data_IF_456349106535
#
_entry.id   IF_456349106535
#
_cell.length_a   1.000
_cell.length_b   1.000
_cell.length_c   1.000
_cell.angle_alpha   90.00
_cell.angle_beta   90.00
_cell.angle_gamma   90.00
#
_symmetry.space_group_name_H-M   'P 1'
#
loop_
_entity.id
_entity.type
_entity.pdbx_description
1 polymer ?
#
# COMPACT_ATOMS: atom_id res chain seq x y z
N UNK A 1 23.21 -17.02 12.21
CA UNK A 1 24.10 -16.24 12.53
C UNK A 1 24.26 -16.89 14.35
N UNK A 2 24.31 -17.59 14.89
CA UNK A 2 24.33 -18.38 16.33
C UNK A 2 24.84 -17.22 17.12
N UNK A 3 24.11 -15.95 17.73
CA UNK A 3 25.49 -15.17 18.97
C UNK A 3 25.09 -15.97 20.20
N UNK A 4 26.01 -17.41 20.30
CA UNK A 4 26.54 -17.92 21.54
C UNK A 4 27.21 -16.98 22.58
N UNK A 5 26.42 -15.94 23.52
CA UNK A 5 27.08 -15.31 24.18
C UNK A 5 27.56 -16.38 25.62
N UNK A 6 28.63 -16.58 25.65
CA UNK A 6 28.84 -17.45 27.03
C UNK A 6 29.21 -16.30 28.21
N UNK A 7 27.85 -16.73 28.86
CA UNK A 7 27.87 -16.04 30.47
C UNK A 7 28.62 -17.23 31.21
N UNK A 8 29.66 -17.28 31.80
CA UNK A 8 31.22 -17.93 32.40
C UNK A 8 29.70 -17.96 33.91
N UNK A 9 29.41 -19.27 34.05
CA UNK A 9 29.37 -19.64 35.44
C UNK A 9 29.85 -18.74 36.66
N UNK A 10 28.96 -18.38 37.99
CA UNK A 10 28.47 -18.20 39.06
C UNK A 10 27.39 -18.16 39.40
N UNK A 11 27.34 -19.19 40.68
CA UNK A 11 26.06 -19.44 41.28
C UNK A 11 25.47 -18.17 42.48
N UNK A 12 24.56 -17.79 41.95
CA UNK A 12 23.27 -17.27 43.11
C UNK A 12 21.64 -17.25 42.07
N UNK A 13 20.76 -17.50 43.12
CA UNK A 13 19.44 -17.57 42.75
C UNK A 13 18.59 -16.10 42.23
N UNK A 14 18.37 -15.70 41.58
CA UNK A 14 17.10 -14.35 41.77
C UNK A 14 16.62 -14.38 40.06
N UNK A 15 15.46 -14.51 40.08
CA UNK A 15 15.12 -13.49 38.87
C UNK A 15 15.61 -13.91 37.34
N UNK A 16 16.24 -14.64 37.32
CA UNK A 16 16.63 -14.51 35.51
C UNK A 16 15.62 -14.62 34.33
N UNK A 17 14.93 -13.42 33.73
CA UNK A 17 14.70 -13.22 32.85
C UNK A 17 15.25 -14.18 31.46
N UNK A 18 15.04 -14.29 30.67
CA UNK A 18 15.59 -14.97 29.35
C UNK A 18 14.95 -15.31 28.39
N UNK A 19 16.04 -14.97 27.12
CA UNK A 19 15.00 -14.99 25.92
C UNK A 19 14.95 -16.19 25.29
N UNK A 20 13.88 -15.98 24.69
CA UNK A 20 13.93 -17.95 24.20
C UNK A 20 13.69 -17.52 22.65
N UNK A 21 14.13 -18.22 21.30
CA UNK A 21 14.51 -18.09 20.16
C UNK A 21 13.85 -19.47 19.89
N UNK A 22 12.70 -19.56 19.74
CA UNK A 22 11.59 -20.40 19.32
C UNK A 22 10.10 -19.80 18.21
N UNK A 23 10.11 -20.80 16.73
CA UNK A 23 9.12 -20.16 16.14
C UNK A 23 8.30 -21.60 15.90
N UNK A 24 7.32 -21.40 15.84
CA UNK A 24 5.97 -22.45 15.14
C UNK A 24 5.81 -22.37 13.68
N UNK A 25 6.80 -23.43 12.80
CA UNK A 25 6.26 -23.22 11.54
C UNK A 25 5.36 -24.80 11.21
N UNK A 26 4.19 -24.30 10.46
CA UNK A 26 3.45 -25.90 10.49
C UNK A 26 2.90 -26.24 11.30
N UNK A 27 2.80 -25.72 12.50
CA UNK A 27 1.97 -26.44 13.97
C UNK A 27 3.32 -27.17 14.67
N UNK A 28 4.85 -27.40 13.72
CA UNK A 28 5.80 -27.66 14.91
C UNK A 28 6.74 -26.74 15.35
N UNK A 29 7.54 -27.04 16.77
CA UNK A 29 7.98 -25.62 17.42
C UNK A 29 9.24 -25.68 17.21
N UNK A 30 9.88 -24.96 16.39
CA UNK A 30 11.66 -24.38 16.02
C UNK A 30 12.26 -23.85 16.77
N UNK A 31 13.33 -24.16 17.34
CA UNK A 31 14.06 -23.14 17.93
C UNK A 31 14.92 -24.01 19.58
N UNK A 32 15.65 -23.31 20.24
CA UNK A 32 16.26 -23.09 21.12
C UNK A 32 15.20 -23.58 22.42
N UNK A 33 14.23 -24.32 22.51
CA UNK A 33 13.74 -24.78 23.73
C UNK A 33 14.18 -25.23 25.13
N UNK A 34 13.75 -23.89 25.79
CA UNK A 34 14.05 -23.81 27.41
C UNK A 34 12.86 -24.59 27.84
N UNK A 35 12.78 -25.91 27.95
CA UNK A 35 11.65 -26.70 28.89
C UNK A 35 10.60 -26.05 29.52
N UNK A 36 10.75 -24.78 30.51
CA UNK A 36 10.29 -24.41 31.95
C UNK A 36 9.87 -22.82 31.50
N UNK A 37 10.03 -22.93 30.58
CA UNK A 37 9.71 -21.61 30.71
C UNK A 37 8.00 -21.07 29.73
N UNK A 38 7.03 -20.74 30.77
CA UNK A 38 6.30 -19.87 30.37
C UNK A 38 6.16 -19.05 29.23
N UNK A 39 5.14 -18.85 28.46
CA UNK A 39 4.69 -17.84 27.34
C UNK A 39 4.83 -16.47 28.15
N UNK A 40 4.28 -16.64 29.30
CA UNK A 40 4.09 -14.81 29.66
C UNK A 40 6.00 -14.54 30.57
N UNK A 41 6.80 -15.18 30.05
CA UNK A 41 8.33 -14.58 30.22
C UNK A 41 9.12 -14.60 29.05
N UNK A 42 8.16 -15.02 27.60
CA UNK A 42 9.19 -14.19 26.60
C UNK A 42 8.95 -12.45 26.42
N UNK A 43 10.03 -12.23 26.33
CA UNK A 43 9.85 -10.70 26.22
C UNK A 43 10.09 -10.01 24.88
N UNK A 44 9.83 -10.64 23.81
CA UNK A 44 10.11 -10.43 22.42
C UNK A 44 9.15 -10.16 21.51
N UNK A 45 8.72 -9.13 20.87
CA UNK A 45 8.40 -9.15 19.34
C UNK A 45 9.20 -9.10 17.94
N UNK A 46 9.03 -9.96 17.28
CA UNK A 46 9.87 -9.87 16.29
C UNK A 46 10.25 -8.60 15.44
N UNK A 47 11.64 -7.95 15.10
CA UNK A 47 11.84 -7.04 14.38
C UNK A 47 10.46 -6.21 13.63
N UNK A 48 10.51 -5.60 13.07
CA UNK A 48 9.99 -4.85 12.02
C UNK A 48 10.72 -5.01 11.23
N UNK A 49 10.23 -4.39 9.50
CA UNK A 49 11.16 -4.42 8.62
C UNK A 49 12.16 -3.40 8.65
N UNK A 50 11.51 -2.56 9.32
CA UNK A 50 13.27 -1.07 9.71
C UNK A 50 14.15 -1.96 10.50
N UNK A 51 13.68 -2.88 10.99
CA UNK A 51 14.92 -3.17 12.64
C UNK A 51 15.41 -4.08 11.74
N UNK A 52 14.90 -5.32 10.73
CA UNK A 52 15.60 -6.19 10.05
C UNK A 52 17.00 -5.93 9.16
N UNK A 53 16.07 -4.58 8.34
CA UNK A 53 16.95 -3.46 7.12
C UNK A 53 18.14 -3.42 8.16
N UNK A 54 17.63 -2.49 8.99
CA UNK A 54 19.02 -1.99 10.31
C UNK A 54 20.34 -3.21 10.72
N UNK A 55 19.93 -4.38 11.01
CA UNK A 55 20.51 -5.39 11.48
C UNK A 55 21.25 -5.92 10.10
N UNK A 56 20.81 -6.36 9.04
CA UNK A 56 21.40 -6.65 7.62
C UNK A 56 22.52 -5.87 7.32
N UNK A 57 21.98 -4.61 7.21
CA UNK A 57 23.12 -3.54 6.75
C UNK A 57 24.10 -3.24 7.92
N UNK A 58 24.04 -3.38 8.99
CA UNK A 58 24.90 -3.27 9.84
C UNK A 58 25.93 -4.68 9.47
N UNK A 59 25.17 -6.18 9.68
CA UNK A 59 26.24 -6.79 9.29
C UNK A 59 26.82 -6.81 8.19
N UNK A 60 26.94 -6.00 7.00
CA UNK A 60 27.82 -5.71 5.93
C UNK A 60 28.47 -4.80 6.57
N UNK A 61 28.00 -3.43 6.93
CA UNK A 61 29.08 -2.55 7.61
C UNK A 61 30.34 -2.68 8.48
N UNK A 62 29.86 -3.68 8.97
CA UNK A 62 31.03 -4.82 10.34
C UNK A 62 32.03 -5.85 9.50
N UNK A 63 31.14 -6.35 8.37
CA UNK A 63 32.02 -7.58 8.58
C UNK A 63 31.77 -8.87 9.15
N UNK A 64 32.21 -10.06 8.61
CA UNK A 64 32.57 -11.30 9.37
C UNK A 64 32.99 -11.24 10.52
N UNK A 65 33.93 -10.04 11.23
CA UNK A 65 34.62 -10.19 12.37
C UNK A 65 34.64 -8.74 12.63
N UNK A 66 33.17 -8.88 13.84
CA UNK A 66 33.03 -7.08 14.06
C UNK A 66 34.43 -7.33 15.51
N UNK A 67 34.96 -6.00 15.38
CA UNK A 67 35.59 -5.51 16.60
C UNK A 67 34.85 -4.61 17.66
N UNK A 68 35.01 -4.40 18.61
CA UNK A 68 34.08 -3.68 19.55
C UNK A 68 34.37 -1.86 19.09
N UNK A 69 35.32 -1.95 18.57
CA UNK A 69 35.98 -0.73 18.17
C UNK A 69 35.27 -0.06 16.46
N UNK A 70 35.01 -1.25 15.75
CA UNK A 70 34.16 -1.00 14.62
C UNK A 70 32.18 -0.96 14.55
N UNK A 71 32.25 -1.79 15.51
CA UNK A 71 30.71 -1.56 15.89
C UNK A 71 30.10 -0.57 16.98
N UNK A 72 30.73 0.57 17.75
CA UNK A 72 30.81 1.37 18.35
C UNK A 72 30.95 2.56 17.02
N UNK A 73 31.81 3.01 16.40
CA UNK A 73 32.11 3.55 14.95
C UNK A 73 31.00 3.79 13.75
N UNK A 74 30.30 3.07 13.90
CA UNK A 74 29.13 2.68 12.84
C UNK A 74 27.99 1.94 13.79
N UNK A 75 26.97 2.91 14.43
CA UNK A 75 25.55 2.47 15.03
C UNK A 75 25.11 1.99 13.62
N UNK A 76 24.10 0.77 13.90
CA UNK A 76 23.21 -0.01 13.34
C UNK A 76 21.83 0.96 12.97
N UNK A 77 21.64 1.89 13.98
CA UNK A 77 20.28 2.62 13.48
C UNK A 77 20.12 3.32 12.69
N UNK A 78 21.74 3.96 12.35
CA UNK A 78 22.35 5.48 11.54
C UNK A 78 21.90 5.03 9.99
N UNK A 79 21.83 4.11 9.49
CA UNK A 79 22.45 3.37 8.13
C UNK A 79 20.78 3.79 7.48
N UNK A 80 21.29 5.25 6.53
CA UNK A 80 20.32 5.81 5.64
C UNK A 80 18.84 6.05 6.18
N UNK A 81 18.65 6.48 7.18
CA UNK A 81 17.98 6.85 7.91
C UNK A 81 17.41 8.89 7.40
N UNK A 82 18.25 8.92 7.03
CA UNK A 82 18.61 10.03 6.21
C UNK A 82 17.27 9.91 4.78
N UNK A 83 18.06 8.96 4.16
CA UNK A 83 17.88 8.65 2.34
C UNK A 83 16.43 8.04 2.94
N UNK A 84 15.73 7.30 3.87
CA UNK A 84 14.48 6.65 4.27
C UNK A 84 13.65 7.87 4.79
N UNK A 85 14.07 8.87 4.94
CA UNK A 85 13.25 10.21 5.16
C UNK A 85 13.04 10.97 4.16
N UNK A 86 13.69 10.81 3.38
CA UNK A 86 13.47 11.62 1.73
C UNK A 86 12.47 11.27 0.95
N UNK A 87 11.64 12.16 0.23
CA UNK A 87 10.96 11.00 -0.80
C UNK A 87 11.11 10.29 -2.06
N UNK A 88 10.68 9.09 -1.64
CA UNK A 88 11.00 7.56 -2.44
C UNK A 88 10.49 8.24 -3.80
N UNK A 89 11.07 7.39 -4.59
CA UNK A 89 10.69 7.56 -6.27
C UNK A 89 9.09 7.18 -6.23
N UNK A 90 8.25 6.00 -5.81
CA UNK A 90 6.74 6.28 -5.47
C UNK A 90 6.15 7.74 -4.83
N UNK A 91 6.85 7.80 -4.19
CA UNK A 91 6.46 9.29 -3.53
C UNK A 91 5.96 10.67 -4.56
N UNK A 92 6.99 10.56 -5.07
CA UNK A 92 7.12 11.77 -5.72
C UNK A 92 6.26 11.68 -7.53
N UNK A 93 6.07 10.26 -7.59
CA UNK A 93 5.07 10.28 -8.73
C UNK A 93 4.05 10.29 -8.24
N UNK A 94 3.55 9.80 -7.14
CA UNK A 94 2.44 10.41 -6.55
C UNK A 94 1.86 11.58 -6.45
N UNK A 95 2.84 12.28 -5.91
CA UNK A 95 2.61 13.60 -5.53
C UNK A 95 2.42 14.46 -7.05
N UNK A 96 3.38 14.02 -7.72
CA UNK A 96 2.93 14.61 -9.53
C UNK A 96 1.48 13.81 -10.20
N UNK A 97 1.46 13.32 -10.34
CA UNK A 97 0.31 12.40 -11.03
C UNK A 97 -0.93 12.39 -9.92
N UNK A 98 -1.32 12.74 -9.12
CA UNK A 98 -2.87 12.57 -8.27
C UNK A 98 -3.51 13.73 -9.03
N UNK A 99 -3.40 14.60 -9.37
CA UNK A 99 -4.05 15.46 -10.10
C UNK A 99 -5.04 14.58 -11.43
N UNK A 100 -4.13 13.91 -11.88
CA UNK A 100 -4.68 13.15 -13.18
C UNK A 100 -5.73 12.20 -12.54
N UNK A 101 -4.89 11.19 -11.53
CA UNK A 101 -6.22 10.31 -10.64
C UNK A 101 -7.39 10.95 -10.48
N UNK A 102 -7.43 11.94 -9.60
CA UNK A 102 -8.57 12.76 -9.28
C UNK A 102 -9.25 12.85 -10.50
N UNK A 103 -9.31 13.89 -11.35
CA UNK A 103 -9.86 14.18 -12.64
C UNK A 103 -10.40 12.51 -12.89
N UNK A 104 -9.72 11.82 -13.20
CA UNK A 104 -10.34 10.49 -13.64
C UNK A 104 -11.24 9.76 -12.91
N UNK A 105 -10.90 10.37 -11.37
CA UNK A 105 -12.20 9.51 -10.24
C UNK A 105 -13.32 10.14 -10.45
N UNK A 106 -13.10 11.61 -10.40
CA UNK A 106 -14.35 12.80 -10.32
C UNK A 106 -15.11 12.65 -11.88
N UNK A 107 -14.54 12.28 -12.90
CA UNK A 107 -15.14 12.56 -14.88
C UNK A 107 -14.83 10.84 -14.83
N UNK A 108 -15.04 9.84 -14.45
CA UNK A 108 -14.79 8.52 -14.89
C UNK A 108 -15.24 8.44 -16.67
N UNK A 109 -14.63 7.66 -17.29
CA UNK A 109 -15.18 7.27 -19.08
C UNK A 109 -16.22 6.44 -19.01
N UNK A 110 -17.24 6.83 -19.04
CA UNK A 110 -18.53 6.40 -19.51
C UNK A 110 -18.52 5.55 -20.82
N UNK A 111 -19.29 4.28 -21.36
CA UNK A 111 -19.48 3.69 -22.34
C UNK A 111 -21.08 3.20 -22.06
N UNK A 112 -21.71 3.88 -23.09
CA UNK A 112 -23.14 3.47 -23.74
C UNK A 112 -23.38 2.21 -24.10
N UNK A 113 -23.61 1.34 -23.31
CA UNK A 113 -24.39 -0.43 -23.65
C UNK A 113 -25.62 -0.35 -23.99
N UNK A 114 -25.91 -0.75 -25.10
CA UNK A 114 -26.92 -1.24 -25.82
C UNK A 114 -27.30 -2.22 -25.71
N UNK A 115 -28.68 -2.84 -24.84
CA UNK A 115 -28.73 -4.18 -24.63
C UNK A 115 -30.51 -4.10 -25.42
N UNK A 116 -30.63 -4.90 -25.71
CA UNK A 116 -32.18 -5.65 -25.74
C UNK A 116 -32.94 -6.18 -24.98
N UNK A 117 -34.01 -5.39 -24.61
CA UNK A 117 -34.82 -6.38 -23.52
C UNK A 117 -36.53 -5.89 -23.93
N UNK A 118 -37.28 -7.00 -23.89
CA UNK A 118 -38.52 -7.03 -23.97
C UNK A 118 -39.38 -6.48 -22.54
N UNK A 119 -40.03 -5.24 -22.78
CA UNK A 119 -40.47 -4.33 -22.07
C UNK A 119 -41.95 -3.79 -22.42
N UNK A 120 -42.27 -3.72 -21.28
CA UNK A 120 -43.90 -2.94 -21.53
C UNK A 120 -43.77 -1.93 -22.46
N UNK A 121 -45.27 -2.08 -23.20
CA UNK A 121 -44.96 -1.15 -24.49
C UNK A 121 -45.08 0.55 -24.11
N UNK A 122 -45.49 0.65 -22.75
CA UNK A 122 -45.45 1.99 -22.54
C UNK A 122 -44.01 2.06 -21.97
N UNK A 123 -43.45 1.32 -21.67
CA UNK A 123 -41.84 1.95 -21.29
C UNK A 123 -40.86 1.76 -22.44
N UNK A 124 -41.34 1.07 -23.67
CA UNK A 124 -40.64 1.11 -24.64
C UNK A 124 -40.05 2.27 -25.37
N UNK A 125 -38.55 2.69 -25.69
CA UNK A 125 -38.73 4.34 -26.08
C UNK A 125 -38.59 3.90 -27.22
N UNK A 126 -37.51 2.84 -27.75
CA UNK A 126 -36.36 2.35 -29.27
C UNK A 126 -36.81 1.18 -29.37
N UNK A 127 -37.72 1.11 -30.88
CA UNK A 127 -37.76 -0.87 -31.11
C UNK A 127 -36.99 -0.84 -32.15
N UNK A 128 -36.24 -1.90 -32.45
CA UNK A 128 -35.33 -2.18 -33.37
C UNK A 128 -36.03 -3.00 -34.48
N UNK A 129 -35.75 -3.03 -35.48
CA UNK A 129 -36.48 -3.32 -36.83
C UNK A 129 -36.84 -5.20 -36.12
N UNK A 130 -36.06 -6.07 -35.79
CA UNK A 130 -36.41 -7.26 -35.52
C UNK A 130 -37.27 -7.58 -34.29
N UNK A 131 -37.98 -5.98 -33.66
CA UNK A 131 -38.51 -6.39 -32.68
C UNK A 131 -40.66 -6.75 -33.17
N UNK A 132 -40.90 -6.81 -34.64
CA UNK A 132 -41.86 -7.51 -35.22
C UNK A 132 -42.00 -8.80 -35.28
N UNK A 133 -40.74 -9.25 -35.69
CA UNK A 133 -40.34 -10.59 -35.79
C UNK A 133 -40.36 -10.87 -34.54
N UNK A 134 -39.69 -10.85 -33.47
CA UNK A 134 -39.64 -10.89 -31.90
C UNK A 134 -40.91 -11.35 -31.46
N UNK A 135 -41.68 -10.82 -31.55
CA UNK A 135 -42.98 -10.57 -31.07
C UNK A 135 -44.34 -11.39 -31.64
N UNK A 136 -43.78 -11.86 -33.48
CA UNK A 136 -44.52 -12.87 -33.69
C UNK A 136 -44.59 -14.43 -33.38
N UNK A 137 -42.77 -14.38 -33.17
CA UNK A 137 -42.23 -15.60 -32.23
C UNK A 137 -42.83 -16.15 -30.96
N UNK A 138 -43.08 -14.73 -30.21
CA UNK A 138 -43.41 -15.04 -28.95
C UNK A 138 -44.89 -14.49 -28.33
N UNK A 139 -45.85 -15.32 -28.56
CA UNK A 139 -46.94 -14.95 -28.47
C UNK A 139 -47.19 -14.71 -26.99
N UNK A 140 -46.86 -15.11 -26.19
CA UNK A 140 -46.99 -15.34 -24.85
C UNK A 140 -46.67 -13.00 -24.13
N UNK A 141 -45.81 -12.85 -25.27
CA UNK A 141 -46.05 -11.38 -25.04
C UNK A 141 -47.23 -10.44 -26.18
N UNK A 142 -48.43 -11.06 -26.13
CA UNK A 142 -49.46 -10.25 -26.61
C UNK A 142 -50.62 -10.25 -25.53
N UNK A 143 -51.51 -8.76 -25.47
CA UNK A 143 -52.21 -8.21 -24.81
C UNK A 143 -53.32 -9.43 -25.05
N UNK A 144 -53.66 -8.46 -26.34
CA UNK A 144 -54.63 -9.23 -27.16
C UNK A 144 -54.78 -9.35 -29.00
N UNK A 145 -54.94 -9.97 -29.42
CA UNK A 145 -55.44 -10.59 -30.73
C UNK A 145 -56.73 -10.08 -31.22
N UNK A 146 -56.61 -9.39 -32.30
CA UNK A 146 -57.76 -8.75 -33.38
C UNK A 146 -57.34 -10.10 -34.59
N UNK A 147 -58.20 -10.10 -35.72
CA UNK A 147 -58.24 -10.68 -37.08
C UNK A 147 -56.90 -10.42 -37.97
N UNK A 148 -56.90 -8.74 -37.46
CA UNK A 148 -55.75 -7.75 -38.57
C UNK A 148 -54.69 -7.41 -37.69
N UNK A 149 -55.07 -7.37 -36.42
CA UNK A 149 -53.59 -6.86 -35.26
C UNK A 149 -53.40 -7.60 -34.30
N UNK A 150 -52.19 -7.17 -34.14
CA UNK A 150 -51.65 -7.95 -32.46
C UNK A 150 -51.50 -6.65 -31.88
N UNK A 151 -52.04 -6.40 -30.64
CA UNK A 151 -51.83 -5.48 -29.27
C UNK A 151 -50.74 -6.04 -28.94
N UNK A 152 -49.33 -6.00 -28.45
CA UNK A 152 -48.21 -6.00 -27.45
C UNK A 152 -48.84 -5.93 -26.16
N UNK A 153 -48.67 -6.63 -24.97
CA UNK A 153 -48.53 -6.30 -23.77
C UNK A 153 -46.76 -5.93 -23.15
N UNK A 154 -45.73 -6.59 -24.31
CA UNK A 154 -44.29 -6.56 -24.24
C UNK A 154 -43.56 -6.35 -25.56
N UNK A 155 -42.90 -5.39 -25.75
CA UNK A 155 -42.22 -5.68 -26.75
C UNK A 155 -40.74 -5.44 -26.88
N UNK A 156 -40.05 -6.25 -27.72
CA UNK A 156 -38.57 -5.84 -27.61
C UNK A 156 -38.22 -4.33 -28.34
N UNK A 157 -37.38 -4.09 -26.75
CA UNK A 157 -36.61 -2.45 -27.14
C UNK A 157 -35.45 -2.16 -26.72
N UNK A 158 -34.84 -1.40 -27.44
CA UNK A 158 -33.27 -1.04 -26.83
C UNK A 158 -33.38 0.16 -26.02
N UNK A 159 -32.69 -0.52 -24.81
CA UNK A 159 -32.19 0.09 -23.61
C UNK A 159 -30.84 1.11 -23.59
N UNK A 160 -30.84 1.82 -23.92
CA UNK A 160 -29.11 2.26 -23.91
C UNK A 160 -28.90 2.65 -22.28
N UNK A 161 -27.97 2.02 -21.47
CA UNK A 161 -27.44 2.27 -20.19
C UNK A 161 -26.30 2.83 -20.76
N UNK A 162 -26.02 3.41 -19.48
CA UNK A 162 -24.53 3.87 -18.65
C UNK A 162 -23.29 3.20 -18.02
N UNK A 163 -22.43 2.28 -18.70
CA UNK A 163 -21.70 1.58 -18.49
C UNK A 163 -20.23 2.07 -17.76
N UNK A 164 -20.06 2.29 -16.62
CA UNK A 164 -19.22 2.99 -15.94
C UNK A 164 -17.75 1.74 -15.33
N UNK A 165 -18.29 0.35 -16.10
CA UNK A 165 -17.48 -0.95 -15.26
C UNK A 165 -16.36 -1.07 -16.63
N UNK A 166 -15.96 0.32 -16.65
CA UNK A 166 -14.08 0.15 -17.87
C UNK A 166 -13.23 -1.14 -17.47
N UNK A 167 -12.56 -1.13 -17.95
CA UNK A 167 -11.41 -1.59 -17.14
C UNK A 167 -10.66 -0.66 -17.01
N UNK A 168 -10.05 0.37 -17.36
CA UNK A 168 -9.69 1.22 -17.31
C UNK A 168 -9.86 2.27 -15.88
N UNK A 169 -11.32 2.38 -15.92
CA UNK A 169 -12.08 2.55 -14.91
C UNK A 169 -11.55 1.97 -13.33
N UNK A 170 -11.88 0.66 -13.62
CA UNK A 170 -11.37 -0.60 -12.51
C UNK A 170 -10.15 -0.05 -12.39
N UNK A 171 -8.72 0.07 -13.55
CA UNK A 171 -7.58 0.20 -13.09
C UNK A 171 -7.55 1.50 -12.06
N UNK A 172 -7.49 2.54 -12.95
CA UNK A 172 -7.93 3.83 -11.60
C UNK A 172 -8.77 3.08 -10.26
N UNK A 173 -9.72 2.58 -10.24
CA UNK A 173 -10.23 2.32 -8.76
C UNK A 173 -9.30 1.68 -7.95
N UNK A 174 -8.70 0.72 -8.64
CA UNK A 174 -7.88 0.19 -7.94
C UNK A 174 -6.45 0.63 -7.45
N UNK A 175 -5.79 1.00 -8.36
CA UNK A 175 -4.68 2.22 -8.00
C UNK A 175 -5.24 3.30 -6.83
N UNK A 176 -6.19 3.30 -6.24
CA UNK A 176 -6.76 3.98 -5.27
C UNK A 176 -6.08 3.29 -4.49
N UNK A 177 -6.75 2.29 -4.17
CA UNK A 177 -6.97 1.34 -3.24
C UNK A 177 -5.33 0.92 -2.44
N UNK A 178 -4.67 0.77 -3.70
CA UNK A 178 -3.28 0.30 -3.60
C UNK A 178 -2.01 1.48 -3.11
N UNK A 179 -2.19 2.56 -3.29
CA UNK A 179 -1.64 3.79 -3.06
C UNK A 179 -1.87 4.07 -1.75
N UNK A 180 -3.55 4.12 -1.15
CA UNK A 180 -3.78 4.06 0.65
C UNK A 180 -2.94 3.07 1.44
N UNK A 181 -3.29 1.95 0.72
CA UNK A 181 -2.54 1.14 1.36
C UNK A 181 -0.54 1.45 1.87
N UNK A 182 -0.34 1.50 0.51
CA UNK A 182 1.27 2.25 0.52
C UNK A 182 1.23 3.17 1.34
N UNK A 183 0.76 4.47 1.18
CA UNK A 183 0.89 5.73 1.94
C UNK A 183 0.29 5.38 3.33
N UNK A 184 -0.30 4.17 3.70
CA UNK A 184 -0.31 4.23 4.97
C UNK A 184 0.76 3.70 5.97
N UNK A 185 1.50 2.74 4.73
CA UNK A 185 2.74 1.76 5.47
C UNK A 185 3.81 2.99 5.51
N UNK A 186 3.77 4.04 4.39
CA UNK A 186 4.89 4.52 4.31
C UNK A 186 4.79 5.73 5.91
N UNK A 187 3.79 6.31 5.75
CA UNK A 187 3.63 7.56 7.18
C UNK A 187 3.99 7.05 8.07
N UNK A 188 3.67 5.65 8.41
CA UNK A 188 4.19 4.80 10.04
C UNK A 188 5.53 4.54 9.67
N UNK A 189 6.55 4.17 8.50
CA UNK A 189 7.81 4.59 8.68
C UNK A 189 8.57 5.98 8.92
N UNK A 190 7.46 6.64 8.13
CA UNK A 190 8.59 8.17 8.37
C UNK A 190 8.39 8.39 9.51
N UNK A 191 6.91 8.22 10.62
CA UNK A 191 6.81 8.34 11.93
C UNK A 191 7.68 7.87 12.89
N UNK A 192 7.85 6.30 12.41
CA UNK A 192 9.02 5.67 13.32
C UNK A 192 10.40 6.52 13.05
N UNK A 193 10.74 6.81 12.36
CA UNK A 193 12.30 7.64 11.76
C UNK A 193 11.94 8.61 12.68
N UNK A 194 10.88 9.44 12.74
CA UNK A 194 10.59 10.76 13.56
C UNK A 194 11.12 10.43 14.79
N UNK A 195 10.34 9.21 15.42
CA UNK A 195 10.23 8.94 16.48
C UNK A 195 11.89 8.72 17.07
N UNK A 196 12.64 8.17 16.51
CA UNK A 196 14.13 7.75 16.65
C UNK A 196 14.69 9.01 16.74
N UNK A 197 14.59 9.65 15.72
CA UNK A 197 15.30 11.44 15.56
C UNK A 197 15.38 12.47 17.16
N UNK A 198 13.79 11.97 17.40
CA UNK A 198 13.50 12.73 18.06
C UNK A 198 14.44 11.89 19.79
N UNK A 199 14.06 10.79 19.85
CA UNK A 199 14.75 9.87 21.15
C UNK A 199 16.60 10.43 21.45
N UNK A 200 16.70 10.55 20.19
CA UNK A 200 18.82 10.99 19.60
C UNK A 200 18.61 12.07 20.27
N UNK A 201 18.18 13.15 20.15
CA UNK A 201 18.32 14.41 20.11
C UNK A 201 17.93 14.85 21.81
N UNK A 202 17.12 13.92 22.55
CA UNK A 202 16.60 14.16 23.72
C UNK A 202 17.78 13.42 24.55
N UNK A 203 18.34 12.61 24.20
CA UNK A 203 19.33 11.53 24.99
C UNK A 203 20.64 12.80 24.49
N UNK A 204 20.77 13.47 23.44
CA UNK A 204 21.89 14.13 23.39
C UNK A 204 21.65 15.33 24.89
N UNK A 205 20.53 16.11 24.68
CA UNK A 205 20.34 16.79 26.07
C UNK A 205 20.31 16.72 26.63
N UNK A 206 19.85 15.28 27.60
CA UNK A 206 20.01 14.91 28.89
C UNK A 206 21.68 14.38 29.51
N UNK A 207 21.92 14.07 28.26
CA UNK A 207 23.52 13.73 28.48
C UNK A 207 24.69 14.97 28.27
N UNK A 208 24.38 16.15 27.84
CA UNK A 208 24.74 17.35 27.74
C UNK A 208 24.90 17.90 29.08
N UNK A 209 23.80 17.73 29.97
CA UNK A 209 23.78 18.02 31.62
C UNK A 209 24.52 16.99 32.87
N UNK A 210 24.57 15.92 32.07
CA UNK A 210 26.26 15.01 32.82
C UNK A 210 27.06 14.95 32.40
N UNK A 211 27.49 14.98 30.94
CA UNK A 211 28.96 15.03 30.82
C UNK A 211 29.16 15.41 29.54
N UNK A 212 29.50 16.72 29.02
CA UNK A 212 29.46 17.30 27.42
C UNK A 212 30.66 16.70 26.99
N UNK A 213 31.42 15.79 27.18
CA UNK A 213 32.49 14.78 26.68
C UNK A 213 31.51 13.65 25.74
N UNK A 214 30.59 13.33 26.33
CA UNK A 214 29.74 11.99 26.14
C UNK A 214 28.90 12.22 24.98
N UNK A 215 28.11 13.60 25.49
CA UNK A 215 27.25 14.24 24.71
C UNK A 215 27.99 14.63 22.84
N UNK A 216 29.44 15.74 23.31
CA UNK A 216 30.02 15.51 22.20
C UNK A 216 30.33 14.24 21.14
N UNK A 217 30.38 13.19 21.64
CA UNK A 217 31.39 12.29 21.05
C UNK A 217 29.49 11.02 20.44
N UNK A 218 28.56 11.13 21.20
CA UNK A 218 27.28 10.55 20.77
C UNK A 218 27.44 11.63 19.38
N UNK A 219 26.66 13.08 19.74
CA UNK A 219 26.61 13.81 18.96
C UNK A 219 27.34 13.87 17.29
N UNK A 220 28.98 13.60 17.68
CA UNK A 220 29.99 13.10 16.16
C UNK A 220 29.22 12.05 15.45
N UNK A 221 28.83 10.69 16.09
CA UNK A 221 28.29 9.71 15.58
C UNK A 221 27.35 9.64 14.93
N UNK A 222 26.35 10.77 15.48
CA UNK A 222 24.94 11.21 14.79
C UNK A 222 25.21 12.18 13.94
N UNK A 223 26.17 13.23 13.88
CA UNK A 223 26.24 14.03 13.01
C UNK A 223 26.93 13.74 11.42
N UNK A 224 27.57 12.16 11.65
CA UNK A 224 28.17 11.54 10.95
C UNK A 224 26.92 10.97 9.96
N UNK A 225 25.89 10.66 10.41
CA UNK A 225 25.19 9.60 10.26
C UNK A 225 23.99 10.80 9.46
N UNK A 226 23.39 11.55 10.24
CA UNK A 226 22.28 12.33 9.54
C UNK A 226 22.97 13.47 9.12
N UNK A 227 22.60 14.11 7.93
CA UNK A 227 22.88 15.24 7.51
C UNK A 227 21.79 16.64 8.32
N UNK A 228 22.64 17.20 8.56
CA UNK A 228 21.39 18.79 9.47
C UNK A 228 20.13 19.01 9.22
N UNK A 229 19.80 18.71 7.90
CA UNK A 229 18.54 18.63 7.24
C UNK A 229 17.75 18.05 6.89
N UNK A 230 17.78 17.15 7.79
CA UNK A 230 16.65 15.15 7.40
C UNK A 230 15.86 15.58 8.84
N UNK A 231 15.75 16.28 9.41
CA UNK A 231 14.87 16.67 10.07
C UNK A 231 13.68 17.11 9.57
N UNK A 232 14.06 18.12 8.77
CA UNK A 232 13.17 19.27 8.31
C UNK A 232 12.50 18.67 6.83
N UNK A 233 13.37 17.73 6.04
CA UNK A 233 13.35 17.08 5.22
C UNK A 233 12.43 16.09 5.42
N UNK A 234 12.21 15.27 6.55
CA UNK A 234 11.36 14.17 6.99
C UNK A 234 10.08 15.08 7.11
N UNK A 235 9.96 16.21 7.71
CA UNK A 235 8.56 17.14 7.89
C UNK A 235 8.18 17.38 6.81
N UNK A 236 8.77 17.72 5.96
CA UNK A 236 8.42 18.19 4.83
C UNK A 236 7.58 16.61 3.68
N UNK A 237 8.59 15.91 3.90
CA UNK A 237 8.11 14.46 3.17
C UNK A 237 6.82 14.14 3.74
N UNK A 238 6.25 14.02 5.43
CA UNK A 238 4.77 13.45 6.21
C UNK A 238 4.00 14.53 5.87
N UNK A 239 4.25 15.68 6.05
CA UNK A 239 3.68 16.91 5.45
C UNK A 239 2.96 16.83 3.96
N UNK A 240 3.31 16.64 2.97
CA UNK A 240 3.39 16.06 1.29
C UNK A 240 2.43 14.96 1.34
N UNK A 241 3.14 13.66 2.00
CA UNK A 241 2.25 12.73 2.02
C UNK A 241 0.82 12.47 2.76
N UNK A 242 1.34 12.97 3.78
CA UNK A 242 -0.22 13.09 4.46
C UNK A 242 -1.22 13.94 3.82
N UNK A 243 -0.86 15.07 3.48
CA UNK A 243 -2.30 15.96 2.32
C UNK A 243 -2.49 14.80 0.76
N UNK A 244 -1.31 13.95 0.62
CA UNK A 244 -2.04 13.47 -0.82
C UNK A 244 -2.59 12.24 0.01
N UNK A 245 -2.53 11.55 1.04
CA UNK A 245 -3.20 10.48 1.75
C UNK A 245 -4.90 11.00 1.81
N UNK A 246 -4.89 12.36 2.86
CA UNK A 246 -6.25 13.07 2.62
C UNK A 246 -6.82 12.92 1.15
N UNK A 247 -6.12 13.81 0.48
CA UNK A 247 -6.71 13.99 -1.06
C UNK A 247 -7.06 12.43 -1.50
N UNK A 248 -6.03 11.52 -1.62
CA UNK A 248 -7.14 10.19 -1.73
C UNK A 248 -7.86 9.19 -1.34
N UNK A 249 -8.36 9.49 0.36
CA UNK A 249 -9.28 9.02 0.60
C UNK A 249 -10.77 9.82 0.55
N UNK A 250 -10.98 11.51 -0.05
CA UNK A 250 -11.50 12.09 -0.91
C UNK A 250 -12.29 11.47 -1.83
N UNK A 251 -11.51 10.61 -2.50
CA UNK A 251 -11.46 9.70 -4.09
C UNK A 251 -12.43 8.48 -3.34
N UNK A 252 -12.63 8.20 -2.48
CA UNK A 252 -13.35 7.10 -2.41
C UNK A 252 -15.05 7.49 -2.42
N UNK A 253 -15.07 8.53 -2.40
CA UNK A 253 -16.79 9.07 -2.69
C UNK A 253 -17.08 9.72 -3.92
N UNK A 254 -15.86 9.35 -4.76
CA UNK A 254 -16.31 9.89 -5.97
C UNK A 254 -17.13 9.08 -6.91
N UNK A 255 -17.75 9.73 -8.15
CA UNK A 255 -18.69 9.02 -9.02
C UNK A 255 -17.70 7.87 -9.12
N UNK A 256 -17.02 7.31 -10.07
CA UNK A 256 -16.00 6.14 -10.20
C UNK A 256 -16.42 5.27 -9.32
N UNK A 257 -16.08 5.37 -7.41
CA UNK A 257 -15.78 4.46 -6.09
C UNK A 257 -17.32 3.96 -6.53
N UNK A 258 -18.43 5.23 -6.52
CA UNK A 258 -19.82 4.68 -6.62
C UNK A 258 -20.19 3.85 -7.41
N UNK A 259 -20.00 3.26 -8.57
CA UNK A 259 -20.33 2.88 -9.63
C UNK A 259 -19.46 1.51 -9.96
N UNK A 260 -18.10 1.47 -9.64
CA UNK A 260 -17.46 0.31 -9.65
C UNK A 260 -17.46 -0.55 -9.05
N UNK A 261 -17.54 -2.14 -9.53
CA UNK A 261 -17.75 -2.61 -8.77
C UNK A 261 -16.44 -3.19 -8.02
N UNK A 262 -16.26 -3.29 -6.44
CA UNK A 262 -14.71 -3.51 -5.58
C UNK A 262 -14.86 -5.05 -5.85
N UNK A 263 -15.00 -6.14 -6.38
CA UNK A 263 -14.46 -7.03 -6.53
C UNK A 263 -13.89 -7.56 -7.58
N UNK A 264 -13.68 -6.59 -8.28
CA UNK A 264 -12.84 -7.20 -9.76
C UNK A 264 -11.19 -7.11 -9.20
N UNK A 265 -10.46 -8.43 -9.13
CA UNK A 265 -9.31 -7.85 -9.28
C UNK A 265 -8.56 -7.66 -10.54
N UNK A 266 -7.60 -6.11 -10.70
CA UNK A 266 -6.50 -5.67 -11.97
C UNK A 266 -5.61 -6.52 -11.81
N UNK A 267 -5.12 -7.41 -12.82
CA UNK A 267 -3.30 -7.83 -13.23
C UNK A 267 -2.32 -6.56 -12.38
N UNK A 268 -1.60 -7.21 -12.27
CA UNK A 268 -0.11 -5.62 -11.60
C UNK A 268 0.32 -5.71 -13.34
N UNK A 269 0.16 -6.35 -13.84
CA UNK A 269 0.70 -6.27 -15.36
C UNK A 269 -0.34 -5.49 -16.06
N UNK A 270 -0.37 -4.30 -16.90
CA UNK A 270 -1.54 -3.74 -17.65
C UNK A 270 -1.47 -4.28 -18.72
N UNK A 271 -2.83 -4.18 -19.59
CA UNK A 271 -2.89 -4.68 -21.06
C UNK A 271 -3.25 -3.37 -21.77
N UNK A 272 -1.77 -2.30 -22.25
CA UNK A 272 -2.19 -1.38 -22.85
C UNK A 272 -3.47 -1.34 -24.02
N UNK A 273 -4.41 -0.89 -23.47
CA UNK A 273 -5.33 -0.64 -24.22
C UNK A 273 -5.36 1.09 -24.75
N UNK A 274 -6.65 1.70 -25.70
CA UNK A 274 -6.49 2.80 -26.65
C UNK A 274 -6.70 3.74 -25.19
N UNK A 275 -8.11 3.47 -24.71
CA UNK A 275 -8.18 4.62 -23.91
C UNK A 275 -6.53 4.52 -22.65
N UNK A 276 -5.82 3.91 -22.25
CA UNK A 276 -4.91 4.05 -21.41
C UNK A 276 -3.54 4.82 -22.52
N UNK A 277 -3.71 4.82 -23.32
CA UNK A 277 -2.79 5.21 -24.06
C UNK A 277 -2.68 6.29 -24.56
N UNK A 278 -3.86 6.95 -25.10
CA UNK A 278 -4.13 8.14 -25.79
C UNK A 278 -5.04 9.17 -24.89
N UNK A 279 -5.58 9.16 -23.66
CA UNK A 279 -6.26 9.48 -23.11
C UNK A 279 -5.31 10.65 -22.48
N UNK A 280 -5.25 11.94 -22.10
CA UNK A 280 -4.20 12.44 -21.17
C UNK A 280 -4.02 12.01 -19.28
N UNK A 281 -5.40 12.17 -19.04
CA UNK A 281 -5.47 11.24 -17.74
C UNK A 281 -4.93 10.13 -17.47
N UNK A 282 -5.56 9.28 -17.90
CA UNK A 282 -5.57 7.79 -18.57
C UNK A 282 -4.11 7.18 -18.38
N UNK A 283 -3.27 7.74 -19.01
CA UNK A 283 -2.06 7.86 -19.76
C UNK A 283 -1.07 7.83 -18.13
N UNK A 284 -1.52 9.04 -17.70
CA UNK A 284 -0.71 9.11 -16.41
C UNK A 284 -0.94 8.46 -14.79
N UNK A 285 -2.43 7.73 -15.37
CA UNK A 285 -3.28 6.50 -14.22
C UNK A 285 -2.20 5.74 -14.16
N UNK A 286 -1.94 4.83 -15.99
CA UNK A 286 -1.35 4.01 -16.40
C UNK A 286 -0.11 3.84 -15.86
N UNK A 287 0.94 4.82 -16.36
CA UNK A 287 2.29 5.66 -15.87
C UNK A 287 2.26 4.84 -13.93
N UNK A 288 1.65 5.39 -13.34
CA UNK A 288 1.30 5.50 -12.18
C UNK A 288 1.27 4.46 -11.36
N UNK A 289 0.50 3.40 -12.26
CA UNK A 289 0.34 2.15 -11.91
C UNK A 289 1.41 1.04 -12.15
N UNK A 290 2.24 1.39 -13.57
CA UNK A 290 3.59 1.08 -13.46
C UNK A 290 4.57 1.44 -12.61
N UNK A 291 4.58 2.10 -11.90
CA UNK A 291 5.68 2.41 -11.07
C UNK A 291 5.08 2.51 -9.51
N UNK A 292 4.10 1.98 -9.31
CA UNK A 292 3.59 1.70 -8.20
C UNK A 292 3.86 -0.22 -8.21
N UNK A 293 3.52 -0.87 -9.01
CA UNK A 293 3.78 -1.99 -9.73
C UNK A 293 5.34 -2.09 -9.58
N UNK A 294 6.25 -1.31 -9.43
CA UNK A 294 7.65 -1.72 -9.50
C UNK A 294 8.27 -1.32 -8.37
N UNK A 295 7.82 0.03 -7.40
CA UNK A 295 8.51 0.18 -5.70
C UNK A 295 7.42 -0.36 -5.02
N UNK A 296 6.12 -0.21 -4.66
CA UNK A 296 4.95 -0.51 -3.81
C UNK A 296 4.42 -2.22 -3.69
N UNK A 297 4.94 -2.79 -4.92
CA UNK A 297 5.07 -4.25 -4.90
C UNK A 297 5.91 -5.36 -3.92
N UNK A 298 7.07 -4.60 -3.79
CA UNK A 298 7.43 -5.04 -2.90
C UNK A 298 6.97 -5.44 -1.43
N UNK A 299 6.32 -6.74 -1.21
CA UNK A 299 6.25 -7.37 -0.22
C UNK A 299 7.46 -7.57 0.48
N UNK A 300 7.76 -7.32 1.56
CA UNK A 300 8.86 -7.89 2.23
C UNK A 300 9.60 -9.29 1.97
N UNK A 301 10.55 -9.55 0.67
CA UNK A 301 11.00 -10.76 0.03
C UNK A 301 11.32 -11.86 1.70
N UNK A 302 10.18 -12.19 2.38
CA UNK A 302 10.91 -13.22 2.64
C UNK A 302 11.04 -14.37 1.57
N UNK A 303 12.01 -14.23 0.59
CA UNK A 303 12.54 -15.25 0.12
C UNK A 303 13.93 -15.65 0.46
N UNK A 304 13.65 -17.30 1.22
CA UNK A 304 14.63 -18.02 1.28
C UNK A 304 15.80 -17.76 1.83
#
# INVERSE_FOLDING_TARGET
>A
MVIRCRLQERGEPTGVTRLCDSVVVDGLRVGDELPAVGQDAVLGRWPADLECNAFEQLAVAVGERPTWQTLAAKPAVAQRLGERARPQPLDREILRHLRHLQQVCQTPRMHLRVEEERLPVGRARRTPMRAVADLVAHPENWEHRSLRSISPSRVLARQVEDDFDLYENRVAARLVDHLLTYLAQRLEELNRIGAILNISRDHGEHMRATSPWRARRIGQLWSTTLEDNTADELRETLGALDRAQRSLQQLLDSQLYRNVPRRHSVAVSLNPTNILINDQHYRKVALLWRVWAQFGHRRPETQL
#
